data_IF_118549471983
#
_entry.id   IF_118549471983
#
_cell.length_a   1.000
_cell.length_b   1.000
_cell.length_c   1.000
_cell.angle_alpha   90.00
_cell.angle_beta   90.00
_cell.angle_gamma   90.00
#
_symmetry.space_group_name_H-M   'P 1'
#
loop_
_entity.id
_entity.type
_entity.pdbx_description
1 polymer ?
#
# COMPACT_ATOMS: atom_id res chain seq x y z
N UNK A 1 7.35 -8.28 24.55
CA UNK A 1 6.52 -8.09 24.07
C UNK A 1 5.15 -7.28 24.24
N UNK A 2 4.28 -8.01 24.83
CA UNK A 2 2.81 -7.58 24.76
C UNK A 2 2.76 -6.20 25.77
N UNK A 3 3.53 -6.76 26.72
CA UNK A 3 3.63 -5.62 27.96
C UNK A 3 4.17 -4.23 27.46
N UNK A 4 4.50 -4.40 26.90
CA UNK A 4 5.63 -3.22 26.20
C UNK A 4 4.59 -2.31 25.53
N UNK A 5 3.95 -2.95 24.76
CA UNK A 5 2.58 -2.68 23.56
C UNK A 5 2.13 -1.35 24.12
N UNK A 6 1.03 -2.31 25.51
CA UNK A 6 0.19 -2.10 26.48
C UNK A 6 0.82 -0.67 27.10
N UNK A 7 2.17 -0.60 27.53
CA UNK A 7 2.57 0.52 27.96
C UNK A 7 2.88 1.73 27.56
N UNK A 8 3.15 1.20 26.19
CA UNK A 8 3.38 2.30 24.99
C UNK A 8 2.36 3.58 24.82
N UNK A 9 1.36 2.86 25.27
CA UNK A 9 0.10 3.54 25.25
C UNK A 9 0.01 4.62 26.33
N UNK A 10 0.60 4.06 27.32
CA UNK A 10 0.51 5.01 28.76
C UNK A 10 0.97 4.44 30.06
N UNK A 11 1.34 4.79 31.17
CA UNK A 11 1.26 4.41 32.51
C UNK A 11 0.31 3.72 32.92
N UNK A 12 0.47 2.25 33.45
CA UNK A 12 -0.67 1.26 33.83
C UNK A 12 -0.20 0.61 34.84
N UNK A 13 -1.28 0.18 36.00
CA UNK A 13 -0.39 -0.48 36.82
C UNK A 13 -1.14 -2.10 36.45
N UNK A 14 -0.66 -3.33 37.54
CA UNK A 14 -0.69 -4.61 37.00
C UNK A 14 -1.55 -5.58 36.17
N UNK A 15 -3.10 -4.97 37.69
CA UNK A 15 -4.35 -5.36 36.74
C UNK A 15 -4.72 -4.63 35.46
N UNK A 16 -4.36 -3.23 34.97
CA UNK A 16 -4.92 -2.92 33.69
C UNK A 16 -3.96 -3.22 32.51
N UNK A 17 -2.82 -3.71 32.72
CA UNK A 17 -1.65 -4.18 31.95
C UNK A 17 -2.31 -5.62 31.67
N UNK A 18 -2.89 -6.45 32.55
CA UNK A 18 -3.27 -8.14 32.18
C UNK A 18 -4.53 -7.26 31.68
N UNK A 19 -5.31 -7.15 32.05
CA UNK A 19 -6.69 -6.47 30.75
C UNK A 19 -6.53 -6.50 29.45
N UNK A 20 -5.61 -5.23 29.01
CA UNK A 20 -5.36 -4.63 28.21
C UNK A 20 -4.62 -5.52 26.99
N UNK A 21 -3.36 -6.23 27.64
CA UNK A 21 -3.10 -7.63 27.12
C UNK A 21 -4.44 -8.90 26.72
N UNK A 22 -5.50 -8.83 27.59
CA UNK A 22 -6.79 -9.59 27.15
C UNK A 22 -7.06 -9.43 26.20
N UNK A 23 -7.43 -7.87 26.11
CA UNK A 23 -8.16 -6.82 24.52
C UNK A 23 -7.24 -7.14 23.33
N UNK A 24 -5.84 -7.35 23.66
CA UNK A 24 -4.81 -7.00 22.56
C UNK A 24 -4.73 -8.42 21.67
N UNK A 25 -5.25 -9.65 22.71
CA UNK A 25 -4.41 -11.04 22.40
C UNK A 25 -5.42 -11.75 22.21
N UNK A 26 -6.75 -11.55 23.06
CA UNK A 26 -7.60 -12.74 23.32
C UNK A 26 -7.91 -13.45 24.37
N UNK A 27 -6.56 -13.14 25.25
CA UNK A 27 -5.75 -14.61 26.44
C UNK A 27 -5.00 -13.10 27.41
N UNK A 28 -5.59 -14.05 28.73
CA UNK A 28 -5.34 -13.00 29.63
C UNK A 28 -3.87 -14.30 30.17
N UNK A 29 -2.77 -13.04 30.95
CA UNK A 29 -1.91 -13.65 31.27
C UNK A 29 -2.29 -14.21 32.65
N UNK A 30 -1.69 -15.33 33.06
CA UNK A 30 -1.53 -16.01 34.73
C UNK A 30 -1.00 -15.31 35.26
N UNK A 31 -1.78 -15.08 36.74
CA UNK A 31 -1.04 -13.93 38.13
C UNK A 31 0.71 -14.44 38.11
N UNK A 32 1.13 -15.57 37.80
CA UNK A 32 2.14 -15.67 38.23
C UNK A 32 3.15 -15.17 36.71
N UNK A 33 2.25 -15.28 36.22
CA UNK A 33 3.18 -15.23 34.50
C UNK A 33 3.44 -13.26 33.83
N UNK A 34 2.19 -12.83 34.51
CA UNK A 34 2.54 -11.34 34.36
C UNK A 34 3.66 -10.56 35.60
N UNK A 35 3.40 -11.60 36.96
CA UNK A 35 4.71 -11.03 37.69
C UNK A 35 5.91 -10.88 37.30
N UNK A 36 6.19 -12.29 37.06
CA UNK A 36 7.75 -12.30 36.83
C UNK A 36 7.72 -12.04 35.33
N UNK A 37 6.97 -11.37 34.84
CA UNK A 37 7.37 -10.95 33.06
C UNK A 37 7.80 -8.95 33.91
N UNK A 38 6.99 -8.74 34.57
CA UNK A 38 7.23 -7.38 34.95
C UNK A 38 8.63 -7.59 35.55
N UNK A 39 9.87 -8.22 36.64
CA UNK A 39 10.17 -8.17 36.91
C UNK A 39 11.67 -8.46 36.37
N UNK A 40 11.12 -9.32 35.17
CA UNK A 40 12.08 -9.41 33.77
C UNK A 40 12.51 -7.61 33.34
N UNK A 41 11.36 -7.34 32.96
CA UNK A 41 11.32 -6.29 32.68
C UNK A 41 12.19 -4.92 33.10
N UNK A 42 11.66 -4.88 34.41
CA UNK A 42 12.13 -4.04 35.28
C UNK A 42 13.81 -4.38 35.21
N UNK A 43 14.20 -5.82 35.58
CA UNK A 43 15.35 -5.94 35.33
C UNK A 43 16.42 -5.68 34.21
N UNK A 44 15.75 -5.54 33.15
CA UNK A 44 15.99 -4.88 32.10
C UNK A 44 16.13 -3.37 31.63
N UNK A 45 15.38 -2.84 32.37
CA UNK A 45 15.27 -1.45 32.84
C UNK A 45 14.55 -0.52 31.56
N UNK A 46 13.62 -1.85 30.97
CA UNK A 46 12.77 -1.39 29.33
C UNK A 46 11.28 -0.97 30.28
N UNK A 47 11.18 -1.01 31.70
CA UNK A 47 10.25 -0.44 32.36
C UNK A 47 10.49 -0.05 33.61
N UNK A 48 9.58 1.22 33.90
CA UNK A 48 10.17 1.66 35.49
C UNK A 48 9.15 1.74 36.64
N UNK A 49 8.70 1.71 37.87
CA UNK A 49 7.97 2.26 38.40
C UNK A 49 7.59 3.72 39.14
N UNK A 50 6.41 4.22 38.54
CA UNK A 50 5.87 5.35 39.15
C UNK A 50 5.66 5.33 40.56
N UNK A 51 5.44 6.91 41.36
CA UNK A 51 5.15 6.99 42.44
C UNK A 51 3.77 6.20 42.96
N UNK A 52 3.49 5.44 43.70
CA UNK A 52 2.30 4.49 44.14
C UNK A 52 0.88 5.30 44.93
N UNK A 53 0.08 5.45 43.99
CA UNK A 53 -1.53 5.66 43.78
C UNK A 53 -1.96 5.04 44.91
N UNK A 54 -2.19 4.99 46.55
CA UNK A 54 -3.05 3.86 47.11
C UNK A 54 -2.49 2.64 46.95
N UNK A 55 -2.97 1.58 46.79
CA UNK A 55 -2.11 0.25 46.65
C UNK A 55 -1.75 -0.09 45.06
N UNK A 56 -2.28 0.76 44.27
CA UNK A 56 -1.62 0.82 43.10
C UNK A 56 0.07 0.85 42.70
N UNK A 57 0.80 0.65 42.11
CA UNK A 57 1.89 1.28 41.22
C UNK A 57 1.94 0.74 39.81
N UNK A 58 1.78 2.22 39.26
CA UNK A 58 1.64 2.30 37.85
C UNK A 58 3.23 2.08 37.38
N UNK A 59 3.30 1.33 36.23
CA UNK A 59 4.59 0.81 35.91
C UNK A 59 4.74 2.06 34.11
N UNK A 60 5.58 2.82 33.85
CA UNK A 60 5.48 3.19 32.41
C UNK A 60 7.23 2.75 31.55
N UNK A 61 6.87 2.49 30.33
CA UNK A 61 7.90 2.51 29.21
C UNK A 61 9.43 3.19 30.01
N UNK A 62 10.52 3.12 30.13
CA UNK A 62 11.34 3.58 29.62
C UNK A 62 11.97 4.10 27.97
N UNK A 63 12.92 5.09 27.89
CA UNK A 63 13.56 5.65 26.53
C UNK A 63 13.77 4.16 25.85
N UNK A 64 14.71 3.00 26.90
CA UNK A 64 15.57 2.03 26.29
C UNK A 64 14.29 0.90 25.79
N UNK A 65 13.29 0.54 26.35
CA UNK A 65 12.14 -0.22 26.69
C UNK A 65 11.52 0.23 25.28
N UNK A 66 11.44 1.78 24.77
CA UNK A 66 10.64 2.10 23.71
C UNK A 66 11.12 2.14 22.25
N UNK A 67 12.88 2.29 22.40
CA UNK A 67 13.51 1.64 21.44
C UNK A 67 13.54 0.46 21.23
N UNK A 68 13.72 -0.56 22.32
CA UNK A 68 13.41 -2.05 21.83
C UNK A 68 12.42 -2.57 20.97
N UNK A 69 10.97 -1.87 21.76
CA UNK A 69 9.96 -2.24 21.29
C UNK A 69 10.03 -2.27 19.49
N UNK A 70 10.39 -0.85 18.88
CA UNK A 70 10.29 0.04 18.03
C UNK A 70 10.92 -0.89 17.32
N UNK A 71 12.46 -1.23 17.53
CA UNK A 71 13.23 -2.20 16.60
C UNK A 71 12.65 -3.24 16.27
N UNK A 72 12.07 -4.22 17.64
CA UNK A 72 11.37 -5.21 17.42
C UNK A 72 10.19 -5.52 16.66
N UNK A 73 9.22 -4.33 16.82
CA UNK A 73 8.46 -4.12 15.71
C UNK A 73 8.58 -3.96 14.30
N UNK A 74 9.84 -3.13 14.65
CA UNK A 74 10.67 -3.28 12.60
C UNK A 74 10.72 -3.97 12.50
N UNK A 75 11.64 -5.19 13.25
CA UNK A 75 12.07 -6.49 12.77
C UNK A 75 11.04 -7.54 12.29
N UNK A 76 10.03 -7.32 12.87
CA UNK A 76 8.75 -8.08 12.91
C UNK A 76 8.36 -7.70 11.72
N UNK A 77 7.48 -6.40 11.27
CA UNK A 77 7.13 -6.24 9.74
C UNK A 77 8.56 -5.97 9.16
N UNK A 78 9.66 -6.70 9.19
CA UNK A 78 10.55 -6.60 7.70
C UNK A 78 9.94 -8.24 7.45
N UNK A 79 10.12 -9.19 8.71
CA UNK A 79 10.61 -10.84 8.17
C UNK A 79 8.64 -10.80 7.88
N UNK A 80 7.66 -10.23 8.66
CA UNK A 80 6.09 -10.26 8.02
C UNK A 80 6.52 -9.87 6.57
N UNK A 81 6.35 -9.21 6.10
CA UNK A 81 6.70 -8.34 4.52
C UNK A 81 7.50 -9.51 3.53
N UNK A 82 8.67 -10.08 4.24
CA UNK A 82 9.36 -10.81 3.68
C UNK A 82 8.42 -12.48 3.42
N UNK A 83 7.94 -12.51 4.66
CA UNK A 83 7.28 -14.01 4.91
C UNK A 83 5.77 -13.58 4.33
N UNK A 84 5.16 -12.43 3.73
CA UNK A 84 4.07 -12.43 3.02
C UNK A 84 4.47 -12.53 1.18
N UNK A 85 5.71 -12.35 1.41
CA UNK A 85 6.58 -11.93 -0.38
C UNK A 85 6.56 -13.89 -0.79
N UNK A 86 6.71 -14.63 0.66
CA UNK A 86 7.33 -15.64 -0.08
C UNK A 86 5.89 -16.69 0.63
N UNK A 87 4.92 -16.68 1.17
CA UNK A 87 4.08 -17.55 2.06
C UNK A 87 2.50 -16.77 1.73
N UNK A 88 2.15 -15.66 1.01
CA UNK A 88 0.99 -15.40 0.54
C UNK A 88 0.74 -15.94 -1.07
N UNK A 89 -0.38 -17.16 -1.32
CA UNK A 89 -0.16 -16.78 -2.48
C UNK A 89 -0.43 -15.60 -3.79
N UNK A 90 0.99 -15.42 -4.40
CA UNK A 90 0.54 -13.98 -5.44
C UNK A 90 -0.25 -13.05 -4.84
N UNK A 91 0.57 -12.06 -4.13
CA UNK A 91 0.07 -10.32 -4.24
C UNK A 91 -0.82 -9.74 -5.43
N UNK A 92 -0.31 -10.12 -6.31
CA UNK A 92 -1.50 -9.97 -7.67
C UNK A 92 -2.77 -10.68 -7.47
N UNK A 93 -2.88 -12.06 -7.09
CA UNK A 93 -3.97 -12.74 -6.63
C UNK A 93 -5.21 -11.63 -5.44
N UNK A 94 -4.51 -11.61 -4.62
CA UNK A 94 -4.81 -10.94 -3.60
C UNK A 94 -5.61 -9.11 -3.89
N UNK A 95 -4.96 -8.63 -4.38
CA UNK A 95 -5.33 -7.71 -4.84
C UNK A 95 -6.46 -7.77 -5.67
N UNK A 96 -6.23 -8.91 -6.62
CA UNK A 96 -7.25 -9.12 -7.56
C UNK A 96 -9.10 -9.51 -6.65
N UNK A 97 -8.77 -10.43 -5.31
CA UNK A 97 -9.78 -11.01 -5.10
C UNK A 97 -10.57 -10.09 -4.19
N UNK A 98 -9.54 -8.54 -3.78
CA UNK A 98 -9.80 -7.58 -3.45
C UNK A 98 -10.97 -6.57 -4.03
N UNK A 99 -10.43 -6.47 -5.49
CA UNK A 99 -10.85 -5.66 -6.32
C UNK A 99 -12.50 -6.13 -6.85
N UNK A 100 -12.31 -7.64 -6.77
CA UNK A 100 -13.51 -8.16 -7.28
C UNK A 100 -14.82 -8.27 -5.90
N UNK A 101 -14.56 -7.86 -5.31
CA UNK A 101 -15.85 -7.69 -3.76
C UNK A 101 -16.97 -6.64 -4.52
N UNK A 102 -17.85 -6.65 -4.46
CA UNK A 102 -19.15 -5.65 -4.78
C UNK A 102 -18.99 -4.24 -4.34
N UNK A 103 -18.20 -3.81 -2.94
CA UNK A 103 -18.07 -2.92 -2.62
C UNK A 103 -16.90 -2.43 -3.07
N UNK A 104 -15.84 -2.46 -3.37
CA UNK A 104 -14.69 -2.28 -4.18
C UNK A 104 -15.19 -1.93 -5.47
N UNK A 105 -16.10 -2.92 -6.16
CA UNK A 105 -16.36 -2.68 -7.63
C UNK A 105 -17.13 -1.12 -7.38
N UNK A 106 -18.12 -0.87 -6.71
CA UNK A 106 -19.02 0.15 -6.27
C UNK A 106 -18.44 1.45 -6.26
N UNK A 107 -16.74 1.47 -5.15
CA UNK A 107 -16.54 2.39 -5.02
C UNK A 107 -15.64 2.77 -6.61
N UNK A 108 -14.67 1.85 -6.91
CA UNK A 108 -14.09 1.97 -7.93
C UNK A 108 -14.72 2.35 -9.58
N UNK A 109 -15.95 2.41 -9.63
CA UNK A 109 -17.04 2.60 -10.24
C UNK A 109 -17.36 3.97 -10.13
N UNK A 110 -17.82 4.73 -9.04
CA UNK A 110 -18.14 5.93 -8.41
C UNK A 110 -16.51 6.78 -8.90
N UNK A 111 -15.09 6.32 -8.28
CA UNK A 111 -14.39 7.48 -8.48
C UNK A 111 -14.07 7.51 -10.41
N UNK A 112 -14.21 6.08 -11.27
CA UNK A 112 -14.06 6.62 -12.50
C UNK A 112 -14.95 7.45 -13.10
N UNK A 113 -16.07 7.65 -12.53
CA UNK A 113 -16.86 8.73 -13.15
C UNK A 113 -16.55 9.95 -12.58
N UNK A 114 -15.74 9.82 -11.65
CA UNK A 114 -15.94 10.93 -11.21
C UNK A 114 -14.77 12.02 -11.79
N UNK A 115 -13.68 11.08 -12.21
CA UNK A 115 -12.65 11.12 -13.38
C UNK A 115 -12.90 11.69 -14.45
N UNK A 116 -14.17 11.34 -15.00
CA UNK A 116 -14.79 11.97 -16.47
C UNK A 116 -13.94 12.11 -17.57
N UNK A 117 -13.11 10.93 -17.47
CA UNK A 117 -12.02 10.93 -18.97
C UNK A 117 -12.90 10.99 -19.91
N UNK A 118 -12.86 11.80 -20.77
CA UNK A 118 -13.14 12.20 -22.33
C UNK A 118 -13.03 11.46 -23.43
N UNK A 119 -13.93 11.00 -24.61
CA UNK A 119 -13.04 10.77 -25.87
C UNK A 119 -11.99 11.38 -25.92
N UNK A 120 -10.83 10.62 -26.55
CA UNK A 120 -9.69 11.22 -27.02
C UNK A 120 -8.70 11.47 -26.14
N UNK A 121 -8.77 11.22 -24.98
CA UNK A 121 -7.89 11.44 -24.24
C UNK A 121 -6.89 10.28 -23.50
N UNK A 122 -5.82 10.42 -22.99
CA UNK A 122 -4.70 10.13 -22.50
C UNK A 122 -4.92 10.03 -21.18
N UNK A 123 -5.21 8.78 -20.75
CA UNK A 123 -5.45 8.31 -19.19
C UNK A 123 -4.03 7.83 -18.81
N UNK A 124 -3.61 7.73 -17.52
CA UNK A 124 -2.42 7.79 -16.87
C UNK A 124 -2.77 7.06 -15.31
N UNK A 125 -2.81 5.78 -15.51
CA UNK A 125 -3.00 5.11 -13.80
C UNK A 125 -1.79 5.03 -13.59
N UNK A 126 -1.43 5.62 -12.28
CA UNK A 126 -0.18 5.20 -11.56
C UNK A 126 -0.39 4.36 -10.11
N UNK A 127 0.59 3.43 -10.13
CA UNK A 127 0.60 2.16 -9.43
C UNK A 127 -0.63 1.00 -10.21
N UNK A 128 -0.37 0.63 -11.12
CA UNK A 128 -1.83 0.51 -11.96
C UNK A 128 -2.41 -1.17 -11.43
N UNK A 129 -0.94 -2.05 -10.81
CA UNK A 129 -1.22 -3.07 -10.44
C UNK A 129 -1.29 -4.15 -11.51
N UNK A 130 -2.28 -5.09 -11.31
CA UNK A 130 -2.49 -6.06 -12.52
C UNK A 130 -3.78 -5.78 -13.87
N UNK A 131 -3.45 -3.97 -13.44
CA UNK A 131 -4.60 -3.52 -14.47
C UNK A 131 -5.81 -4.04 -14.69
N UNK A 132 -6.57 -4.17 -13.15
CA UNK A 132 -7.96 -4.17 -13.42
C UNK A 132 -8.77 -2.54 -13.77
N UNK A 133 -8.11 -1.79 -13.79
CA UNK A 133 -9.20 -0.88 -14.10
C UNK A 133 -8.52 -0.28 -15.41
N UNK A 134 -7.89 -0.36 -16.15
CA UNK A 134 -6.90 0.15 -17.29
C UNK A 134 -8.11 -0.31 -18.53
N UNK A 135 -8.88 -0.85 -18.36
CA UNK A 135 -9.92 -1.86 -19.33
C UNK A 135 -11.02 -0.29 -19.38
N UNK A 136 -11.55 -0.08 -18.04
CA UNK A 136 -12.49 0.61 -18.16
C UNK A 136 -11.96 1.85 -18.45
N UNK A 137 -10.80 2.08 -18.11
CA UNK A 137 -10.48 3.47 -18.62
C UNK A 137 -10.01 3.99 -20.34
N UNK A 138 -9.69 2.47 -20.60
CA UNK A 138 -9.71 2.57 -22.66
C UNK A 138 -11.12 2.56 -22.98
N UNK A 139 -11.97 1.77 -22.28
CA UNK A 139 -13.25 2.16 -22.80
C UNK A 139 -14.04 3.45 -22.81
N UNK A 140 -13.29 4.44 -21.50
CA UNK A 140 -14.13 5.79 -21.07
C UNK A 140 -13.81 6.64 -22.16
N UNK A 141 -12.33 6.26 -22.80
CA UNK A 141 -11.32 6.92 -23.89
C UNK A 141 -12.16 6.75 -25.11
N UNK A 142 -12.59 6.03 -25.04
CA UNK A 142 -13.20 5.19 -26.56
C UNK A 142 -11.91 5.19 -27.55
N UNK A 143 -12.29 4.70 -29.00
CA UNK A 143 -11.59 4.53 -29.91
C UNK A 143 -10.57 5.47 -29.95
N UNK A 144 -10.53 6.47 -29.80
CA UNK A 144 -9.61 7.92 -30.04
C UNK A 144 -8.58 8.12 -28.99
N UNK A 145 -8.86 7.47 -27.82
CA UNK A 145 -7.79 8.08 -26.76
C UNK A 145 -7.04 6.76 -26.43
N UNK A 146 -6.33 6.61 -25.28
CA UNK A 146 -5.54 6.08 -24.66
C UNK A 146 -5.22 5.62 -22.93
N UNK A 147 -5.34 4.57 -22.88
CA UNK A 147 -5.23 4.21 -21.39
C UNK A 147 -3.52 3.82 -20.37
N UNK A 148 -2.71 4.60 -20.08
CA UNK A 148 -1.36 4.47 -19.95
C UNK A 148 -1.43 3.89 -18.28
N UNK A 149 -0.84 2.69 -17.94
CA UNK A 149 -0.33 2.42 -16.55
C UNK A 149 1.05 2.18 -16.25
N UNK A 150 1.08 2.30 -14.86
CA UNK A 150 2.65 2.71 -14.87
C UNK A 150 2.82 1.76 -13.43
N UNK A 151 3.49 0.75 -13.30
CA UNK A 151 3.78 0.31 -12.15
C UNK A 151 5.25 -0.50 -11.60
N UNK A 152 6.06 0.11 -10.46
CA UNK A 152 7.16 -0.52 -10.54
C UNK A 152 7.50 -1.82 -9.97
N UNK A 153 6.46 -3.03 -10.04
CA UNK A 153 7.06 -4.53 -9.63
C UNK A 153 7.03 -4.90 -10.82
N UNK A 154 8.03 -5.50 -11.42
CA UNK A 154 8.01 -6.39 -12.24
C UNK A 154 6.59 -7.56 -12.60
N UNK A 155 6.42 -7.82 -11.40
CA UNK A 155 5.56 -9.06 -11.42
C UNK A 155 4.02 -8.44 -11.79
N UNK A 156 3.61 -6.96 -11.08
CA UNK A 156 2.33 -6.63 -11.78
C UNK A 156 2.47 -6.23 -13.34
N UNK A 157 3.55 -5.61 -13.51
CA UNK A 157 3.43 -5.40 -14.80
C UNK A 157 3.44 -6.54 -16.09
N UNK A 158 3.88 -7.94 -15.37
CA UNK A 158 3.85 -9.09 -16.18
C UNK A 158 2.33 -9.42 -16.52
N UNK A 159 1.87 -9.19 -15.32
CA UNK A 159 0.43 -9.77 -15.65
C UNK A 159 -0.94 -9.03 -16.07
N UNK A 160 -0.21 -7.36 -15.78
CA UNK A 160 -1.28 -6.59 -16.61
C UNK A 160 -1.54 -6.83 -17.82
N UNK A 161 -0.02 -6.81 -18.33
CA UNK A 161 0.36 -6.34 -20.01
C UNK A 161 -0.60 -8.59 -20.10
N UNK A 162 -0.32 -9.50 -19.58
CA UNK A 162 -1.22 -10.75 -19.82
C UNK A 162 -2.37 -10.21 -20.06
N UNK A 163 -3.00 -9.98 -18.98
CA UNK A 163 -4.61 -9.62 -19.11
C UNK A 163 -4.86 -8.57 -20.04
N UNK A 164 -4.31 -7.54 -20.77
CA UNK A 164 -4.40 -6.72 -21.49
C UNK A 164 -4.30 -7.04 -22.87
N UNK A 165 -3.19 -8.39 -23.16
CA UNK A 165 -2.51 -8.57 -24.36
C UNK A 165 -3.68 -7.97 -25.51
N UNK A 166 -5.34 -8.58 -25.60
CA UNK A 166 -6.12 -8.00 -26.66
C UNK A 166 -6.25 -6.46 -26.83
N UNK A 167 -5.87 -5.64 -25.88
CA UNK A 167 -6.45 -4.56 -25.51
C UNK A 167 -5.29 -3.12 -26.50
N UNK A 168 -5.24 -2.92 -27.87
CA UNK A 168 -4.81 -2.54 -28.47
C UNK A 168 -4.57 -0.87 -27.95
N UNK A 169 -5.36 -0.31 -27.12
CA UNK A 169 -5.28 1.37 -26.67
C UNK A 169 -5.35 1.40 -25.19
N UNK A 170 -4.31 -0.02 -25.01
CA UNK A 170 -3.65 0.32 -23.46
C UNK A 170 -2.53 -0.49 -23.56
N UNK A 171 -1.60 0.64 -22.82
CA UNK A 171 -0.32 0.07 -22.55
C UNK A 171 0.28 0.25 -21.31
N UNK A 172 1.42 -0.71 -21.06
CA UNK A 172 1.62 -0.96 -19.54
C UNK A 172 3.16 -0.59 -19.55
N UNK A 173 3.44 0.08 -18.33
CA UNK A 173 5.31 0.50 -18.37
C UNK A 173 5.27 0.09 -17.05
N UNK A 174 6.91 -0.43 -17.24
CA UNK A 174 7.43 -0.35 -15.82
C UNK A 174 8.35 0.54 -15.45
N UNK A 175 8.06 0.99 -14.32
CA UNK A 175 8.98 2.54 -14.04
C UNK A 175 8.32 2.87 -12.60
N UNK A 176 9.42 3.65 -12.30
CA UNK A 176 9.12 4.45 -10.94
C UNK A 176 8.33 5.74 -11.53
N UNK A 177 6.82 6.16 -10.08
CA UNK A 177 6.07 6.70 -10.36
C UNK A 177 7.12 8.33 -10.17
N UNK A 178 7.74 8.35 -9.56
CA UNK A 178 8.51 9.37 -9.26
C UNK A 178 9.57 9.65 -10.52
N UNK A 179 9.42 8.61 -11.45
CA UNK A 179 10.98 8.70 -12.55
C UNK A 179 10.01 8.74 -13.91
N UNK A 180 8.81 8.79 -14.47
CA UNK A 180 8.36 8.46 -14.85
C UNK A 180 8.71 8.63 -16.47
N UNK A 181 8.47 7.53 -17.74
CA UNK A 181 8.87 7.67 -18.94
C UNK A 181 7.94 7.96 -19.42
N UNK A 182 7.48 9.00 -19.14
CA UNK A 182 6.41 9.61 -20.29
C UNK A 182 6.62 11.56 -20.50
N UNK A 183 6.86 11.76 -21.93
CA UNK A 183 7.04 12.97 -21.96
C UNK A 183 5.84 13.79 -21.29
N UNK A 184 6.69 15.07 -21.08
CA UNK A 184 5.90 16.65 -20.26
C UNK A 184 4.46 16.65 -21.52
N UNK A 185 3.19 16.77 -20.69
CA UNK A 185 2.20 16.98 -21.34
C UNK A 185 1.47 16.00 -22.73
N UNK A 186 2.19 14.82 -22.21
CA UNK A 186 2.03 13.71 -23.08
C UNK A 186 0.33 13.09 -22.77
N UNK A 187 -0.15 13.65 -21.57
CA UNK A 187 -0.73 13.16 -20.79
C UNK A 187 -1.94 14.00 -20.53
N UNK A 188 -3.68 13.77 -20.37
CA UNK A 188 -4.24 14.85 -19.75
C UNK A 188 -5.17 14.52 -18.92
N UNK A 189 -4.74 13.49 -18.45
CA UNK A 189 -5.33 13.12 -17.13
C UNK A 189 -4.52 11.85 -16.60
N UNK A 190 -4.20 12.37 -14.94
CA UNK A 190 -3.91 11.30 -14.07
C UNK A 190 -4.41 11.31 -12.69
N UNK A 191 -4.56 9.63 -12.70
CA UNK A 191 -4.93 9.30 -11.43
C UNK A 191 -4.46 8.00 -10.62
N UNK A 192 -4.66 7.80 -9.72
CA UNK A 192 -4.20 6.95 -8.91
C UNK A 192 -5.00 6.54 -7.50
N UNK A 193 -4.97 5.17 -7.57
CA UNK A 193 -5.97 4.43 -6.24
C UNK A 193 -4.78 3.61 -5.40
N UNK A 194 -4.64 4.22 -4.36
CA UNK A 194 -3.71 3.54 -3.60
C UNK A 194 -4.26 2.36 -2.71
N UNK A 195 -4.27 1.43 -2.90
CA UNK A 195 -5.25 0.37 -2.25
C UNK A 195 -4.24 -0.65 -1.07
N UNK A 196 -3.02 0.26 -0.76
CA UNK A 196 -2.56 -0.38 0.75
C UNK A 196 -3.27 -0.29 1.79
N UNK A 197 -3.63 -1.51 2.07
CA UNK A 197 -3.44 -1.78 3.31
C UNK A 197 -2.58 -1.82 3.98
N UNK A 198 -1.37 -1.40 3.36
CA UNK A 198 0.22 -1.97 4.30
C UNK A 198 0.53 -1.49 4.67
N UNK A 199 0.05 0.11 5.21
CA UNK A 199 0.72 1.21 5.77
C UNK A 199 0.05 1.27 6.82
N UNK A 200 1.08 0.77 7.84
CA UNK A 200 0.92 0.90 9.15
C UNK A 200 0.39 2.10 10.26
N UNK A 201 -0.17 3.02 10.20
CA UNK A 201 -0.15 4.45 11.20
C UNK A 201 -1.53 5.68 10.51
N UNK A 202 -2.14 5.73 9.98
CA UNK A 202 -3.33 5.81 9.25
C UNK A 202 -4.67 6.01 10.21
N UNK A 203 -5.17 6.09 11.42
CA UNK A 203 -6.72 5.31 11.57
C UNK A 203 -7.80 6.54 10.31
N UNK A 204 -8.47 6.31 10.01
CA UNK A 204 -9.65 6.88 8.87
C UNK A 204 -8.37 7.91 7.57
N UNK A 205 -8.11 7.62 6.43
CA UNK A 205 -8.79 8.30 5.55
C UNK A 205 -8.99 6.90 3.77
N UNK A 206 -10.50 7.59 3.82
CA UNK A 206 -10.53 7.47 2.56
C UNK A 206 -9.80 7.48 1.35
N UNK A 207 -9.13 6.86 0.91
CA UNK A 207 -8.29 7.16 -0.39
C UNK A 207 -7.94 8.39 -1.12
N UNK A 208 -6.50 8.57 -1.02
CA UNK A 208 -6.14 9.55 -1.18
C UNK A 208 -6.23 9.90 -2.80
N UNK A 209 -7.01 9.93 -3.38
CA UNK A 209 -7.29 10.35 -4.81
C UNK A 209 -6.88 11.69 -5.25
N UNK A 210 -5.61 11.95 -5.91
CA UNK A 210 -5.53 13.22 -6.46
C UNK A 210 -5.48 12.83 -8.12
N UNK A 211 -6.56 13.69 -8.51
CA UNK A 211 -6.86 13.54 -10.01
C UNK A 211 -6.44 15.35 -10.26
N UNK A 212 -4.89 15.14 -10.92
CA UNK A 212 -4.72 15.82 -11.53
C UNK A 212 -4.53 16.31 -12.76
N UNK A 213 -5.08 17.15 -13.24
CA UNK A 213 -4.78 17.91 -14.43
C UNK A 213 -3.27 18.55 -14.76
N UNK A 214 -2.68 18.03 -15.90
CA UNK A 214 -1.79 18.93 -15.76
C UNK A 214 -1.93 20.20 -16.80
N UNK A 215 -1.39 21.31 -16.33
CA UNK A 215 -1.82 22.45 -17.36
C UNK A 215 -1.07 22.03 -18.57
N UNK A 216 -0.79 22.34 -19.79
CA UNK A 216 0.10 22.64 -20.77
C UNK A 216 0.57 23.89 -21.31
N UNK A 217 1.67 24.02 -22.02
CA UNK A 217 3.16 23.75 -21.94
C UNK A 217 3.95 24.98 -21.86
N UNK A 218 4.83 25.18 -20.52
CA UNK A 218 5.77 25.61 -20.60
C UNK A 218 6.71 25.15 -20.00
N UNK A 219 7.79 24.15 -21.34
CA UNK A 219 9.01 24.43 -20.95
C UNK A 219 9.82 23.86 -22.61
N UNK A 220 10.66 24.53 -23.07
CA UNK A 220 11.30 24.53 -23.96
C UNK A 220 12.26 23.57 -24.07
N UNK A 221 12.60 22.24 -24.88
CA UNK A 221 13.60 21.11 -25.01
C UNK A 221 13.83 20.61 -25.82
N UNK A 222 14.17 20.45 -27.08
CA UNK A 222 14.45 19.51 -28.06
C UNK A 222 13.81 18.51 -28.85
N UNK A 223 13.42 18.72 -30.09
CA UNK A 223 12.22 17.64 -30.70
C UNK A 223 12.91 16.56 -30.94
N UNK A 224 12.59 15.54 -30.56
CA UNK A 224 12.77 14.32 -31.20
C UNK A 224 11.28 13.87 -31.77
N UNK A 225 12.13 13.61 -33.09
CA UNK A 225 10.76 12.90 -34.07
C UNK A 225 10.27 12.02 -33.90
N UNK A 226 8.61 11.85 -33.99
CA UNK A 226 7.83 10.15 -33.75
C UNK A 226 8.71 9.23 -34.59
N UNK A 227 8.73 8.26 -33.52
CA UNK A 227 8.76 7.25 -34.63
C UNK A 227 7.84 6.04 -34.40
N UNK A 228 6.80 5.99 -35.42
CA UNK A 228 5.26 5.16 -35.47
C UNK A 228 6.26 4.08 -35.85
N UNK A 229 6.31 2.74 -34.39
CA UNK A 229 6.80 1.55 -34.25
C UNK A 229 6.25 0.79 -32.99
N UNK A 230 5.29 0.65 -32.67
CA UNK A 230 4.49 0.07 -31.48
C UNK A 230 3.27 -0.96 -32.18
N UNK A 231 3.69 -1.61 -33.01
CA UNK A 231 3.14 -2.61 -33.94
C UNK A 231 3.53 -3.87 -34.15
N UNK A 232 4.14 -5.17 -33.59
CA UNK A 232 4.37 -6.48 -34.19
C UNK A 232 5.90 -7.03 -34.46
N UNK A 233 6.01 -7.28 -33.48
CA UNK A 233 7.14 -8.72 -33.45
C UNK A 233 6.98 -9.86 -32.79
N UNK A 234 5.77 -10.77 -32.92
CA UNK A 234 5.68 -12.03 -32.60
C UNK A 234 5.64 -13.36 -33.90
N UNK A 235 6.23 -13.46 -34.99
CA UNK A 235 6.43 -14.25 -35.76
C UNK A 235 7.00 -15.60 -35.30
N UNK A 236 6.94 -16.78 -35.20
CA UNK A 236 7.72 -17.54 -34.86
C UNK A 236 8.28 -18.57 -36.05
N UNK A 237 10.11 -18.12 -36.67
CA UNK A 237 9.97 -19.45 -37.53
C UNK A 237 10.18 -20.74 -36.84
N UNK A 238 9.83 -21.98 -37.47
CA UNK A 238 9.72 -23.31 -37.57
C UNK A 238 10.69 -23.36 -39.07
N UNK A 239 11.52 -24.14 -38.73
CA UNK A 239 11.59 -25.44 -39.90
C UNK A 239 11.24 -27.06 -39.17
#
# INVERSE_FOLDING_TARGET
MLVLCVLARGPLHGYAINAAVGELTGQRLGRGSLSSALTRLEGKQLIEPLPARGRQRPLRLTSGGRQLLEQELEFTARITQRMFETAVPDRAHYQERLAATDTARAYKNVMRRALAARPGQTVLDLGCGPGGDLKSLAEAVTSAGLALGVDHDPHMVKRARSRLSGHSRVSVLQADVHALPVADARVDLAWTESSDASSPGAPNKPGSTSAKSFPSPRYCGTRAKPTRSWASSATPSEP
#
